data_IF_122340611904
#
_entry.id   IF_122340611904
#
_cell.length_a   1.000
_cell.length_b   1.000
_cell.length_c   1.000
_cell.angle_alpha   90.00
_cell.angle_beta   90.00
_cell.angle_gamma   90.00
#
_symmetry.space_group_name_H-M   'P 1'
#
loop_
_entity.id
_entity.type
_entity.pdbx_description
1 polymer ?
#
# COMPACT_ATOMS: atom_id res chain seq x y z
N UNK A 1 -63.53 17.06 -5.10
CA UNK A 1 -61.98 16.66 -6.24
C UNK A 1 -61.11 17.73 -5.59
N UNK A 2 -60.32 16.82 -4.44
CA UNK A 2 -59.08 17.90 -4.25
C UNK A 2 -57.43 17.08 -5.12
N UNK A 3 -57.30 17.86 -5.40
CA UNK A 3 -55.99 17.85 -6.11
C UNK A 3 -55.00 17.79 -5.61
N UNK A 4 -54.21 16.65 -5.31
CA UNK A 4 -53.13 16.23 -4.29
C UNK A 4 -51.97 16.87 -5.16
N UNK A 5 -51.37 17.75 -5.02
CA UNK A 5 -50.07 18.29 -5.81
C UNK A 5 -48.92 17.57 -5.00
N UNK A 6 -48.59 16.36 -5.91
CA UNK A 6 -47.54 15.65 -5.04
C UNK A 6 -46.27 17.05 -5.58
N UNK A 7 -45.49 17.73 -4.49
CA UNK A 7 -44.01 18.40 -4.79
C UNK A 7 -43.22 17.04 -4.80
N UNK A 8 -42.56 16.63 -5.78
CA UNK A 8 -41.69 16.29 -5.75
C UNK A 8 -40.67 16.98 -5.71
N UNK A 9 -39.57 17.15 -4.44
CA UNK A 9 -38.80 17.57 -4.29
C UNK A 9 -37.34 17.23 -4.61
N UNK A 10 -37.72 17.19 -5.59
CA UNK A 10 -36.30 16.58 -6.21
C UNK A 10 -34.70 17.44 -5.90
N UNK A 11 -34.10 16.93 -4.62
CA UNK A 11 -33.46 17.26 -3.64
C UNK A 11 -31.38 17.01 -4.95
N UNK A 12 -32.22 18.16 -6.03
CA UNK A 12 -30.85 17.32 -6.97
C UNK A 12 -29.79 18.04 -5.73
N UNK A 13 -29.21 17.82 -5.18
CA UNK A 13 -27.65 17.88 -4.53
C UNK A 13 -26.71 18.53 -6.11
N UNK A 14 -26.84 19.62 -6.22
CA UNK A 14 -25.57 20.51 -6.87
C UNK A 14 -24.88 20.66 -6.37
N UNK A 15 -23.92 20.02 -5.38
CA UNK A 15 -22.99 20.03 -3.62
C UNK A 15 -21.93 20.03 -5.08
N UNK A 16 -21.22 20.91 -4.89
CA UNK A 16 -19.26 21.04 -5.16
C UNK A 16 -19.12 19.83 -5.05
N UNK A 17 -18.18 18.63 -4.93
CA UNK A 17 -17.83 17.85 -4.89
C UNK A 17 -16.18 18.04 -3.81
N UNK A 18 -16.36 17.67 -2.57
CA UNK A 18 -15.73 17.83 -1.75
C UNK A 18 -14.13 17.04 -2.19
N UNK A 19 -12.50 18.01 -2.02
CA UNK A 19 -11.82 17.15 -2.14
C UNK A 19 -10.95 17.41 -1.20
N UNK A 20 -10.35 15.92 -1.10
CA UNK A 20 -9.42 15.52 0.11
C UNK A 20 -7.62 15.50 -0.48
N UNK A 21 -7.50 16.67 -0.23
CA UNK A 21 -5.92 16.66 -0.73
C UNK A 21 -4.77 15.91 0.45
N UNK A 22 -4.22 14.71 -0.49
CA UNK A 22 -3.42 13.95 0.31
C UNK A 22 -1.91 14.41 -0.11
N UNK A 23 -0.72 14.00 1.03
CA UNK A 23 0.55 14.49 0.89
C UNK A 23 1.19 13.39 1.78
N UNK A 24 2.17 12.52 0.94
CA UNK A 24 2.64 11.29 1.52
C UNK A 24 3.81 11.88 2.19
N UNK A 25 4.07 11.85 3.85
CA UNK A 25 4.75 12.40 4.52
C UNK A 25 6.50 11.12 4.75
N UNK A 26 6.13 10.12 4.88
CA UNK A 26 6.34 8.81 4.69
C UNK A 26 6.03 7.46 4.58
N UNK A 27 7.23 6.63 4.11
CA UNK A 27 7.02 4.97 3.35
C UNK A 27 7.43 3.95 4.11
N UNK A 28 6.93 3.25 4.80
CA UNK A 28 7.14 2.01 5.64
C UNK A 28 6.98 1.15 5.15
N UNK A 29 7.56 -0.34 5.26
CA UNK A 29 7.29 -1.80 5.07
C UNK A 29 6.87 -2.07 6.34
N UNK A 30 6.47 -3.52 6.18
CA UNK A 30 5.75 -4.48 7.41
C UNK A 30 6.01 -5.90 6.30
N UNK A 31 6.23 -7.12 6.96
CA UNK A 31 6.36 -8.35 6.60
C UNK A 31 4.96 -9.12 7.05
N UNK A 32 4.13 -9.72 6.44
CA UNK A 32 3.18 -10.47 6.71
C UNK A 32 3.15 -11.84 6.22
N UNK A 33 2.36 -13.03 6.44
CA UNK A 33 1.76 -14.15 6.31
C UNK A 33 0.84 -13.93 5.51
N UNK A 34 0.30 -14.19 4.26
CA UNK A 34 -0.96 -14.85 3.09
C UNK A 34 -1.65 -16.31 3.56
N UNK A 35 -2.52 -16.31 3.06
CA UNK A 35 -3.32 -18.32 2.58
C UNK A 35 -4.49 -17.30 1.79
N UNK A 36 -5.20 -18.14 1.96
CA UNK A 36 -6.40 -18.78 1.04
C UNK A 36 -7.22 -17.76 1.37
N UNK A 37 -7.70 -17.41 2.41
CA UNK A 37 -8.49 -16.52 3.02
C UNK A 37 -8.25 -15.04 2.83
N UNK A 38 -7.07 -14.38 2.94
CA UNK A 38 -6.83 -13.10 2.72
C UNK A 38 -4.91 -13.05 3.57
N UNK A 39 -4.92 -12.03 4.01
CA UNK A 39 -3.52 -11.10 4.38
C UNK A 39 -3.57 -11.37 5.80
N UNK A 40 -2.61 -11.42 6.70
CA UNK A 40 -2.41 -11.75 7.59
C UNK A 40 -1.39 -11.12 8.03
N UNK A 41 -1.02 -9.81 9.24
CA UNK A 41 -0.14 -9.50 10.20
C UNK A 41 0.40 -10.39 10.92
N UNK A 42 1.71 -10.46 10.67
CA UNK A 42 2.80 -11.48 11.22
C UNK A 42 1.88 -12.11 12.63
N UNK A 43 1.75 -12.93 12.55
CA UNK A 43 1.77 -13.63 14.20
C UNK A 43 2.37 -14.96 14.02
N UNK A 44 2.91 -15.12 15.82
CA UNK A 44 3.44 -15.97 16.03
C UNK A 44 3.84 -17.65 15.44
N UNK A 45 3.51 -17.64 14.49
CA UNK A 45 3.56 -19.29 13.18
C UNK A 45 3.88 -18.43 11.93
N UNK A 46 4.98 -18.35 11.55
CA UNK A 46 5.42 -17.89 10.22
C UNK A 46 5.31 -19.22 9.22
N UNK A 47 4.85 -18.92 8.29
CA UNK A 47 4.83 -19.85 6.81
C UNK A 47 6.09 -19.56 5.77
N UNK A 48 6.88 -19.63 5.76
CA UNK A 48 8.25 -19.30 4.67
C UNK A 48 7.27 -19.14 3.50
N UNK A 49 6.40 -19.93 3.25
CA UNK A 49 5.93 -20.37 1.48
C UNK A 49 4.92 -19.11 1.66
N UNK A 50 4.32 -18.64 2.11
CA UNK A 50 2.97 -17.81 2.45
C UNK A 50 3.92 -16.48 2.94
N UNK A 51 4.91 -15.91 2.54
CA UNK A 51 5.76 -14.66 2.81
C UNK A 51 5.00 -13.57 1.46
N UNK A 52 4.65 -12.13 2.34
CA UNK A 52 4.69 -10.96 1.61
C UNK A 52 5.52 -10.04 2.17
N UNK A 53 5.19 -8.76 1.43
CA UNK A 53 5.76 -7.41 2.30
C UNK A 53 4.90 -6.83 1.59
N UNK A 54 4.16 -5.83 2.47
CA UNK A 54 3.32 -4.56 2.21
C UNK A 54 4.15 -3.11 2.63
N UNK A 55 3.85 -2.05 1.47
CA UNK A 55 4.60 -0.97 1.77
C UNK A 55 2.97 -0.01 1.87
N UNK A 56 3.71 0.82 2.94
CA UNK A 56 2.50 1.30 3.22
C UNK A 56 2.98 2.83 3.41
N UNK A 57 2.05 3.83 2.50
CA UNK A 57 2.62 5.02 2.80
C UNK A 57 1.87 6.10 4.11
N UNK A 58 1.80 7.06 4.67
CA UNK A 58 1.54 7.70 5.72
C UNK A 58 1.42 8.94 5.28
N UNK A 59 0.16 9.57 5.27
CA UNK A 59 -0.19 11.03 4.09
C UNK A 59 -0.63 11.70 5.54
N UNK A 60 -0.68 12.71 5.10
CA UNK A 60 -1.37 14.18 5.88
C UNK A 60 -2.72 14.41 4.53
N UNK A 61 -4.19 14.63 5.18
CA UNK A 61 -5.30 15.08 4.41
C UNK A 61 -5.73 15.99 5.07
N UNK A 62 -5.60 17.12 4.01
CA UNK A 62 -6.24 18.60 4.21
C UNK A 62 -7.56 18.42 3.29
N UNK A 63 -8.49 18.08 3.96
CA UNK A 63 -9.73 18.47 3.29
C UNK A 63 -10.50 19.94 3.28
N UNK A 64 -10.66 19.88 2.21
CA UNK A 64 -11.15 21.03 1.35
C UNK A 64 -12.75 21.11 1.11
N UNK A 65 -13.76 21.52 2.10
CA UNK A 65 -15.11 21.64 2.32
C UNK A 65 -15.34 22.58 1.33
N UNK A 66 -15.89 22.38 0.14
CA UNK A 66 -16.29 23.01 -1.35
C UNK A 66 -18.29 22.81 -1.16
N UNK A 67 -18.92 21.87 -0.38
CA UNK A 67 -20.32 22.03 -0.73
C UNK A 67 -21.01 21.59 0.71
N UNK A 68 -22.17 21.44 0.21
CA UNK A 68 -23.31 21.36 1.29
C UNK A 68 -23.57 19.71 1.95
N UNK A 69 -22.24 19.01 1.69
CA UNK A 69 -22.01 17.13 2.43
C UNK A 69 -22.42 16.20 1.28
N UNK A 70 -23.25 16.89 0.17
CA UNK A 70 -24.18 15.37 -0.99
C UNK A 70 -23.12 14.91 -1.60
N UNK A 71 -21.76 15.11 -1.95
CA UNK A 71 -20.75 15.26 -3.41
C UNK A 71 -20.31 13.99 -2.68
N UNK A 72 -19.81 13.42 -3.92
CA UNK A 72 -18.42 12.57 -3.69
C UNK A 72 -17.28 13.24 -3.47
N UNK A 73 -16.50 12.76 -2.68
CA UNK A 73 -15.06 12.98 -1.79
C UNK A 73 -14.07 13.03 -3.07
N UNK A 74 -13.13 13.73 -3.74
CA UNK A 74 -12.16 13.57 -4.97
C UNK A 74 -11.10 13.38 -3.72
N UNK A 75 -10.14 12.76 -4.13
CA UNK A 75 -9.04 12.20 -3.46
C UNK A 75 -7.72 12.50 -4.47
N UNK A 76 -7.27 13.51 -4.17
CA UNK A 76 -6.07 14.09 -4.90
C UNK A 76 -4.34 14.21 -3.96
N UNK A 77 -3.48 13.03 -4.95
CA UNK A 77 -2.41 13.61 -3.98
C UNK A 77 -1.35 14.23 -4.78
N UNK A 78 -0.77 15.18 -4.00
CA UNK A 78 0.30 16.53 -4.14
C UNK A 78 1.43 15.85 -4.70
N UNK A 79 1.78 14.74 -4.11
CA UNK A 79 3.32 13.85 -4.38
C UNK A 79 2.79 12.75 -4.58
N UNK A 80 4.08 11.37 -5.21
CA UNK A 80 3.65 9.95 -5.27
C UNK A 80 4.81 9.26 -4.58
N UNK A 81 4.94 8.28 -4.79
CA UNK A 81 6.37 7.18 -4.74
C UNK A 81 6.64 7.07 -6.05
N UNK A 82 7.84 7.93 -6.80
CA UNK A 82 8.81 7.88 -7.65
C UNK A 82 9.38 6.36 -8.04
N UNK A 83 10.07 6.03 -6.56
CA UNK A 83 11.27 4.76 -6.66
C UNK A 83 11.01 3.80 -5.95
N UNK A 84 10.26 2.67 -5.82
CA UNK A 84 11.06 1.82 -4.63
C UNK A 84 11.84 0.73 -4.76
N UNK A 85 12.42 0.67 -3.55
CA UNK A 85 13.68 -0.38 -3.99
C UNK A 85 13.32 -1.51 -2.59
N UNK A 86 13.02 -2.46 -2.61
CA UNK A 86 13.40 -3.51 -1.63
C UNK A 86 14.57 -4.46 -1.32
N UNK A 87 15.60 -4.25 -0.16
CA UNK A 87 17.11 -4.58 0.11
C UNK A 87 16.72 -5.70 1.31
N UNK A 88 17.31 -6.47 0.61
CA UNK A 88 17.51 -7.61 1.66
C UNK A 88 18.74 -7.05 3.04
N UNK A 89 18.14 -7.43 4.42
CA UNK A 89 19.41 -7.22 5.15
C UNK A 89 20.16 -8.27 6.18
N UNK A 90 19.31 -9.74 5.36
CA UNK A 90 20.27 -10.48 5.32
C UNK A 90 20.43 -11.95 4.48
N UNK A 91 21.09 -12.88 4.12
CA UNK A 91 20.43 -13.40 2.64
C UNK A 91 19.01 -13.98 2.66
N UNK A 92 18.65 -13.80 1.72
CA UNK A 92 16.95 -14.37 1.45
C UNK A 92 17.16 -15.88 0.99
N UNK A 93 17.76 -15.95 0.01
CA UNK A 93 18.61 -17.29 -0.48
C UNK A 93 19.58 -17.45 -1.20
N UNK A 94 20.17 -18.60 -1.67
CA UNK A 94 21.57 -18.88 -2.24
C UNK A 94 21.59 -17.70 -3.48
N UNK A 95 20.62 -17.09 -4.14
CA UNK A 95 20.53 -16.22 -5.16
C UNK A 95 20.37 -14.72 -4.99
N UNK A 96 19.70 -14.79 -3.27
CA UNK A 96 19.71 -13.54 -3.14
C UNK A 96 20.78 -12.77 -1.60
N UNK A 97 21.58 -12.39 -1.95
CA UNK A 97 22.54 -12.89 -0.74
C UNK A 97 22.43 -10.95 0.34
N UNK A 98 22.30 -10.91 1.23
CA UNK A 98 22.75 -9.63 1.95
C UNK A 98 22.84 -8.15 1.05
N UNK A 99 21.86 -7.71 1.13
CA UNK A 99 22.55 -6.26 0.31
C UNK A 99 21.64 -6.98 -1.22
N UNK A 100 20.55 -7.85 -1.54
CA UNK A 100 20.59 -7.83 -2.67
C UNK A 100 18.86 -7.67 -2.97
N UNK A 101 18.90 -6.16 -4.14
CA UNK A 101 16.82 -5.71 -4.44
C UNK A 101 16.55 -6.88 -4.67
N UNK A 102 15.21 -7.54 -4.44
CA UNK A 102 14.31 -8.30 -4.65
C UNK A 102 13.26 -8.15 -5.08
N UNK A 103 13.46 -6.62 -5.68
CA UNK A 103 11.73 -6.58 -6.03
C UNK A 103 11.48 -7.51 -7.46
N UNK A 104 12.16 -7.75 -8.06
CA UNK A 104 11.78 -9.10 -9.35
C UNK A 104 11.09 -10.28 -8.73
N UNK A 105 11.11 -10.43 -7.62
CA UNK A 105 10.64 -11.56 -6.77
C UNK A 105 9.14 -11.15 -6.14
N UNK A 106 8.81 -9.94 -6.62
CA UNK A 106 7.93 -9.57 -5.84
C UNK A 106 6.66 -9.21 -7.02
N UNK A 107 5.13 -10.19 -6.18
CA UNK A 107 4.03 -10.40 -7.30
C UNK A 107 3.65 -9.04 -6.58
N UNK A 108 2.63 -8.38 -7.11
CA UNK A 108 1.60 -7.79 -6.47
C UNK A 108 0.01 -8.49 -6.06
N UNK A 109 -0.30 -8.24 -4.83
CA UNK A 109 -1.57 -9.08 -4.25
C UNK A 109 -2.40 -8.10 -3.99
N UNK A 110 -3.08 -7.70 -4.81
CA UNK A 110 -5.30 -7.38 -4.58
C UNK A 110 -5.73 -7.74 -3.57
N UNK A 111 -5.92 -7.05 -2.94
CA UNK A 111 -6.69 -7.52 -1.71
C UNK A 111 -8.14 -8.27 -1.80
N UNK A 112 -8.54 -9.15 -3.08
CA UNK A 112 -8.42 -9.84 -3.59
C UNK A 112 -8.38 -11.43 -3.61
N UNK A 113 -7.20 -11.59 -3.30
CA UNK A 113 -6.15 -13.06 -3.79
C UNK A 113 -5.58 -13.09 -4.59
N UNK A 114 -6.18 -11.98 -5.58
CA UNK A 114 -4.96 -11.95 -7.31
C UNK A 114 -3.60 -11.75 -7.40
N UNK A 115 -2.86 -12.46 -7.86
CA UNK A 115 -1.07 -11.88 -7.91
C UNK A 115 -0.69 -11.20 -9.18
N UNK A 116 -0.22 -10.05 -9.39
CA UNK A 116 -0.35 -9.32 -10.28
C UNK A 116 1.50 -9.40 -10.69
N UNK A 117 1.71 -9.22 -11.04
CA UNK A 117 3.52 -8.36 -11.49
C UNK A 117 3.01 -6.99 -11.74
N UNK A 118 3.74 -6.32 -10.73
CA UNK A 118 3.48 -4.79 -10.91
C UNK A 118 5.04 -4.63 -10.56
N UNK A 119 5.08 -3.53 -12.08
CA UNK A 119 6.09 -2.86 -11.57
C UNK A 119 5.87 -1.96 -10.43
N UNK A 120 6.86 -1.65 -9.26
CA UNK A 120 6.94 -1.34 -8.47
C UNK A 120 6.60 0.71 -8.68
N UNK A 121 6.57 0.91 -9.63
CA UNK A 121 6.56 2.31 -10.29
C UNK A 121 5.39 3.20 -10.74
N UNK A 122 5.40 4.41 -9.71
CA UNK A 122 4.29 5.67 -10.46
C UNK A 122 2.93 4.75 -9.51
N UNK A 123 3.05 4.58 -8.76
CA UNK A 123 1.71 4.16 -7.65
C UNK A 123 1.60 5.17 -6.99
N UNK A 124 -0.10 6.27 -6.97
CA UNK A 124 -0.57 7.64 -6.28
C UNK A 124 -1.37 6.19 -5.03
N UNK A 125 -1.32 5.26 -4.88
CA UNK A 125 -1.89 4.69 -3.65
C UNK A 125 -0.97 4.65 -2.65
N UNK A 126 -1.62 4.21 -1.55
CA UNK A 126 -1.35 4.58 -0.11
C UNK A 126 -0.91 3.54 0.17
N UNK A 127 -1.28 2.00 -0.03
CA UNK A 127 -0.82 0.68 0.18
C UNK A 127 -0.95 -0.32 -0.55
N UNK A 128 0.25 -0.39 -0.59
CA UNK A 128 0.46 -2.28 -1.39
C UNK A 128 0.81 -3.02 -0.97
N UNK A 129 0.56 -4.51 -1.58
CA UNK A 129 0.88 -5.35 -0.83
C UNK A 129 1.61 -6.50 -2.11
N UNK A 130 2.87 -6.98 -1.77
CA UNK A 130 3.29 -7.67 -2.70
C UNK A 130 3.44 -9.35 -1.74
N UNK A 131 3.73 -10.49 -2.63
CA UNK A 131 3.61 -11.91 -2.44
C UNK A 131 5.00 -11.89 -3.15
N UNK A 132 6.35 -12.88 -2.29
CA UNK A 132 7.12 -13.23 -2.70
C UNK A 132 6.50 -14.48 -3.59
N UNK A 133 7.72 -14.47 -5.33
CA UNK A 133 7.81 -15.42 -5.86
C UNK A 133 8.68 -16.88 -5.62
N UNK A 134 9.61 -16.19 -4.46
CA UNK A 134 10.63 -17.34 -4.00
C UNK A 134 10.44 -17.31 -2.26
N UNK A 135 10.68 -18.50 -1.74
CA UNK A 135 10.91 -18.85 -0.43
C UNK A 135 12.10 -18.63 0.06
N UNK A 136 12.33 -17.61 1.32
CA UNK A 136 13.07 -17.61 1.95
C UNK A 136 13.88 -18.90 2.69
N UNK A 137 15.26 -19.24 2.13
CA UNK A 137 15.79 -19.87 2.99
C UNK A 137 17.03 -19.81 4.28
N UNK A 138 16.61 -18.64 4.80
CA UNK A 138 17.14 -17.90 5.97
C UNK A 138 16.65 -17.73 7.46
N UNK A 139 16.64 -18.07 8.34
CA UNK A 139 16.01 -18.34 9.74
C UNK A 139 15.54 -16.58 9.84
N UNK A 140 16.67 -16.04 9.59
CA UNK A 140 16.21 -14.05 9.85
C UNK A 140 15.86 -13.70 8.59
N UNK A 141 14.99 -13.12 8.73
CA UNK A 141 14.17 -11.77 7.59
C UNK A 141 13.92 -10.73 8.37
N UNK A 142 14.77 -9.49 7.22
CA UNK A 142 14.36 -8.08 7.31
C UNK A 142 14.67 -6.98 6.49
N UNK A 143 14.00 -6.37 5.74
CA UNK A 143 14.25 -5.64 4.69
C UNK A 143 14.67 -4.21 4.69
N UNK A 144 15.05 -3.43 4.13
CA UNK A 144 15.24 -2.07 3.96
C UNK A 144 14.38 -1.81 2.65
N UNK A 145 13.31 -0.98 2.82
CA UNK A 145 12.82 -0.13 1.96
C UNK A 145 12.90 1.13 1.88
N UNK A 146 13.93 1.31 0.29
CA UNK A 146 14.12 2.62 0.12
C UNK A 146 12.90 3.38 -1.13
N UNK A 147 13.42 4.40 -1.23
CA UNK A 147 12.94 5.01 -2.71
C UNK A 147 12.88 6.75 -2.69
N UNK A 148 12.57 7.88 -3.61
CA UNK A 148 12.06 8.33 -3.65
C UNK A 148 10.50 9.45 -3.87
N UNK A 149 10.09 9.93 -2.89
CA UNK A 149 8.99 10.49 -2.85
C UNK A 149 9.17 11.73 -4.22
N UNK A 150 8.27 11.97 -4.91
CA UNK A 150 7.89 13.65 -5.49
C UNK A 150 8.00 15.03 -4.95
N UNK A 151 9.00 15.58 -5.08
CA UNK A 151 9.21 16.68 -4.31
C UNK A 151 9.92 16.86 -3.06
N UNK A 152 10.18 15.56 -2.35
CA UNK A 152 11.01 15.09 -1.39
C UNK A 152 12.32 14.38 -1.19
N UNK A 153 12.41 14.12 -0.53
CA UNK A 153 14.06 13.41 -0.37
C UNK A 153 13.83 12.11 -0.31
N UNK A 154 14.97 11.08 -0.57
CA UNK A 154 15.05 9.95 -0.40
C UNK A 154 14.86 9.59 1.05
N UNK A 155 13.87 8.44 1.07
CA UNK A 155 13.90 7.85 2.40
C UNK A 155 14.48 5.74 2.27
N UNK A 156 14.58 5.94 3.53
CA UNK A 156 14.96 4.26 3.92
C UNK A 156 14.54 3.85 4.90
N UNK A 157 13.63 3.32 5.26
CA UNK A 157 13.38 2.67 6.30
C UNK A 157 13.33 1.00 6.59
N UNK A 158 13.36 -0.11 7.52
CA UNK A 158 13.41 -1.16 7.93
C UNK A 158 12.28 -1.81 8.45
N UNK A 159 11.86 -2.85 7.93
CA UNK A 159 10.32 -3.64 8.31
C UNK A 159 11.33 -4.45 10.33
N UNK A 160 10.42 -4.47 10.63
CA UNK A 160 11.03 -5.59 11.39
C UNK A 160 11.55 -7.09 11.39
N UNK A 161 12.49 -7.36 12.18
CA UNK A 161 13.48 -8.32 12.25
C UNK A 161 12.11 -9.30 12.45
N UNK A 162 11.78 -10.50 11.84
CA UNK A 162 11.36 -11.78 11.73
C UNK A 162 12.86 -12.57 12.00
N UNK A 163 12.11 -13.54 13.03
CA UNK A 163 13.13 -15.10 13.10
C UNK A 163 12.41 -16.08 12.72
N UNK A 164 12.54 -17.03 11.81
CA UNK A 164 11.80 -18.20 11.35
C UNK A 164 12.22 -19.59 12.26
N UNK A 165 11.31 -19.90 13.07
CA UNK A 165 12.37 -20.95 13.52
C UNK A 165 11.34 -22.53 12.81
#
# INVERSE_FOLDING_TARGET
MFTLILLIINSCCNGDEDVSINTIESVRGFIYSYDENGIYPYLDEFNPNELGIGVSADSITNRMEMGDGCGRTDLIYTNQIDSLNIITIYDFNDNYPAGSNVNELLLGQDGLGGTYSTEINNNSSISHTYKFSAVPENDSLQFAISGRITNKDYFTNLTDLIIID
#
